data_IF_867290534706
#
_entry.id   IF_867290534706
#
_cell.length_a   1.000
_cell.length_b   1.000
_cell.length_c   1.000
_cell.angle_alpha   90.00
_cell.angle_beta   90.00
_cell.angle_gamma   90.00
#
_symmetry.space_group_name_H-M   'P 1'
#
loop_
_entity.id
_entity.type
_entity.pdbx_description
1 polymer ?
#
# COMPACT_ATOMS: atom_id res chain seq x y z
N UNK A 1 3.40 24.42 -3.00
CA UNK A 1 2.63 23.07 -3.03
C UNK A 1 3.33 22.52 -1.61
N UNK A 2 2.39 22.37 -0.62
CA UNK A 2 3.15 21.79 0.60
C UNK A 2 2.00 20.01 0.03
N UNK A 3 3.32 19.68 0.46
CA UNK A 3 3.32 17.74 0.83
C UNK A 3 3.19 17.13 1.65
N UNK A 4 2.45 16.43 2.49
CA UNK A 4 1.69 16.38 3.52
C UNK A 4 2.63 15.07 3.92
N UNK A 5 4.18 14.91 5.06
CA UNK A 5 4.53 13.52 5.19
C UNK A 5 3.35 12.43 5.45
N UNK A 6 3.71 11.46 5.43
CA UNK A 6 2.43 10.30 5.38
C UNK A 6 3.24 9.16 6.19
N UNK A 7 2.99 8.28 6.17
CA UNK A 7 3.28 7.18 6.90
C UNK A 7 2.17 5.82 6.27
N UNK A 8 1.50 6.26 4.87
CA UNK A 8 0.90 5.27 4.40
C UNK A 8 1.75 4.90 3.21
N UNK A 9 1.81 3.34 3.33
CA UNK A 9 2.18 2.81 2.22
C UNK A 9 3.83 2.27 2.32
N UNK A 10 4.17 1.05 1.74
CA UNK A 10 6.11 0.60 2.25
C UNK A 10 7.02 1.89 2.40
N UNK A 11 7.37 2.12 3.53
CA UNK A 11 8.75 2.94 3.17
C UNK A 11 9.57 2.58 2.34
N UNK A 12 9.93 1.07 2.01
CA UNK A 12 11.14 0.55 1.03
C UNK A 12 11.95 1.23 1.46
N UNK A 13 12.97 1.85 2.74
CA UNK A 13 14.28 2.08 2.92
C UNK A 13 14.12 3.58 2.78
N UNK A 14 12.68 4.19 2.36
CA UNK A 14 13.03 5.67 2.05
C UNK A 14 13.17 6.28 3.95
N UNK A 15 13.77 7.74 3.57
CA UNK A 15 13.97 8.29 4.63
C UNK A 15 12.93 8.80 5.75
N UNK A 16 11.84 9.29 4.96
CA UNK A 16 10.63 10.23 4.30
C UNK A 16 9.78 10.32 3.59
N UNK A 17 8.42 10.02 3.71
CA UNK A 17 7.40 9.87 2.66
C UNK A 17 6.78 11.14 2.79
N UNK A 18 5.79 11.37 1.38
CA UNK A 18 4.56 12.78 1.31
C UNK A 18 4.04 12.10 0.53
N UNK A 19 2.93 12.75 0.85
CA UNK A 19 1.38 12.73 0.05
C UNK A 19 0.89 13.79 -0.56
N UNK A 20 0.99 13.68 -1.69
CA UNK A 20 -0.62 15.15 -2.14
C UNK A 20 -1.54 14.87 -3.26
N UNK A 21 -2.94 15.02 -2.56
CA UNK A 21 -3.76 13.60 -3.51
C UNK A 21 -3.40 12.44 -3.82
N UNK A 22 -3.35 12.32 -4.97
CA UNK A 22 -3.00 10.88 -5.36
C UNK A 22 -1.24 10.78 -5.26
N UNK A 23 -0.75 12.20 -5.56
CA UNK A 23 0.82 11.73 -5.45
C UNK A 23 1.76 10.98 -4.15
N UNK A 24 2.43 10.39 -4.71
CA UNK A 24 3.15 9.41 -3.32
C UNK A 24 4.68 9.36 -3.68
N UNK A 25 5.45 10.33 -2.92
CA UNK A 25 6.58 11.05 -3.25
C UNK A 25 7.89 10.25 -1.78
N UNK A 26 8.64 9.22 -2.04
CA UNK A 26 9.34 8.96 -1.10
C UNK A 26 10.83 9.91 -1.42
N UNK A 27 11.17 10.07 -0.43
CA UNK A 27 12.79 10.94 -0.04
C UNK A 27 13.91 9.36 0.36
N UNK A 28 15.09 9.39 -0.57
CA UNK A 28 15.73 8.99 -0.24
C UNK A 28 17.45 9.79 -0.36
N UNK A 29 18.69 9.40 0.01
CA UNK A 29 19.70 10.04 0.49
C UNK A 29 20.53 11.09 -1.09
N UNK A 30 19.88 10.18 -2.22
CA UNK A 30 20.28 10.90 -3.48
C UNK A 30 19.44 11.11 -4.34
N UNK A 31 18.14 10.56 -4.05
CA UNK A 31 17.05 10.74 -5.00
C UNK A 31 15.34 10.48 -4.59
N UNK A 32 14.62 10.68 -5.26
CA UNK A 32 12.93 10.93 -5.14
C UNK A 32 12.65 10.18 -6.21
N UNK A 33 11.40 8.92 -5.39
CA UNK A 33 10.98 8.40 -6.26
C UNK A 33 9.41 8.61 -6.18
N UNK A 34 8.52 8.98 -7.13
CA UNK A 34 7.53 9.76 -7.55
C UNK A 34 6.16 8.52 -8.24
N UNK A 35 5.43 8.58 -7.59
CA UNK A 35 4.55 7.61 -8.36
C UNK A 35 2.94 8.11 -7.86
N UNK A 36 1.99 8.27 -8.73
CA UNK A 36 0.57 8.41 -8.89
C UNK A 36 -0.11 7.41 -8.35
N UNK A 37 -1.06 7.11 -7.50
CA UNK A 37 -1.97 6.37 -7.34
C UNK A 37 -3.08 6.70 -8.41
N UNK A 38 -3.77 5.65 -8.89
CA UNK A 38 -5.44 5.71 -9.06
C UNK A 38 -5.98 6.08 -8.11
N UNK A 39 -6.10 5.59 -7.11
CA UNK A 39 -7.29 5.17 -6.33
C UNK A 39 -6.35 5.49 -5.31
N UNK A 40 -6.90 7.26 -4.60
CA UNK A 40 -6.05 7.39 -3.33
C UNK A 40 -6.39 6.04 -2.14
N UNK A 41 -5.68 5.71 -1.54
CA UNK A 41 -5.77 4.46 -0.14
C UNK A 41 -6.36 5.07 0.74
N UNK A 42 -6.70 6.34 1.01
CA UNK A 42 -7.48 6.82 1.99
C UNK A 42 -8.11 7.30 1.58
N UNK A 43 -9.23 7.39 0.79
CA UNK A 43 -10.75 7.22 -0.02
C UNK A 43 -10.94 5.71 -0.05
N UNK A 44 -10.13 4.86 -0.50
CA UNK A 44 -10.90 3.78 -1.06
C UNK A 44 -9.63 2.65 -1.21
N UNK A 45 -9.36 2.25 0.30
CA UNK A 45 -8.27 1.48 0.65
C UNK A 45 -8.31 -0.08 -0.76
N UNK A 46 -9.69 -0.82 -0.79
CA UNK A 46 -9.56 -1.79 -1.24
C UNK A 46 -9.26 -1.40 -3.04
N UNK A 47 -10.11 -0.14 -3.51
CA UNK A 47 -10.29 -0.12 -4.38
C UNK A 47 -8.63 0.10 -5.07
N UNK A 48 -7.88 0.48 -4.05
CA UNK A 48 -6.32 0.93 -4.14
C UNK A 48 -5.52 -0.56 -4.52
N UNK A 49 -6.11 -1.76 -3.53
CA UNK A 49 -5.46 -2.82 -3.80
C UNK A 49 -5.63 -3.30 -4.83
N UNK A 50 -7.10 -3.56 -5.43
CA UNK A 50 -7.13 -3.84 -6.79
C UNK A 50 -6.77 -3.28 -8.00
N UNK A 51 -6.41 -2.02 -7.62
CA UNK A 51 -6.17 -1.25 -9.28
C UNK A 51 -4.06 -1.00 -8.71
N UNK A 52 -4.14 -0.54 -7.81
CA UNK A 52 -2.04 -0.03 -7.43
C UNK A 52 -1.61 -0.81 -7.42
N UNK A 53 -2.33 -1.68 -6.16
CA UNK A 53 -1.15 -2.84 -5.29
C UNK A 53 -1.37 -4.34 -5.60
N UNK A 54 -1.73 -4.56 -6.68
CA UNK A 54 -2.71 -5.99 -6.96
C UNK A 54 -1.51 -6.61 -6.86
N UNK A 55 -0.57 -6.65 -6.49
CA UNK A 55 0.83 -7.88 -6.25
C UNK A 55 0.58 -8.30 -4.96
N UNK A 56 -0.54 -7.60 -4.16
CA UNK A 56 -0.49 -8.40 -2.82
C UNK A 56 -1.84 -8.87 -3.06
N UNK A 57 -2.57 -9.02 -4.27
CA UNK A 57 -3.70 -10.31 -3.71
C UNK A 57 -3.25 -11.62 -4.08
N UNK A 58 -2.09 -12.42 -4.12
CA UNK A 58 -2.13 -13.91 -3.79
C UNK A 58 -1.43 -13.94 -2.73
N UNK A 59 -1.18 -12.98 -1.46
CA UNK A 59 -0.83 -12.97 -0.23
C UNK A 59 -1.89 -12.74 0.77
N UNK A 60 -2.89 -12.18 0.14
CA UNK A 60 -4.59 -11.80 0.93
C UNK A 60 -5.04 -13.52 0.66
N UNK A 61 -5.33 -13.51 -1.03
CA UNK A 61 -5.29 -15.22 -0.97
C UNK A 61 -5.04 -16.73 -0.42
N UNK A 62 -3.66 -16.41 -0.22
CA UNK A 62 -3.09 -17.28 0.88
C UNK A 62 -3.81 -17.51 2.38
N UNK A 63 -4.01 -16.29 2.63
CA UNK A 63 -4.14 -15.72 4.15
C UNK A 63 -5.50 -16.21 4.74
N UNK A 64 -6.45 -15.80 3.42
CA UNK A 64 -7.73 -16.33 3.59
C UNK A 64 -8.28 -18.29 3.34
N UNK A 65 -7.74 -18.94 2.27
CA UNK A 65 -7.39 -20.05 2.78
C UNK A 65 -6.44 -20.86 3.78
N UNK A 66 -5.83 -20.06 4.19
CA UNK A 66 -5.06 -20.84 5.67
C UNK A 66 -5.89 -20.43 6.83
N UNK A 67 -6.56 -19.49 6.81
CA UNK A 67 -7.63 -19.26 7.62
C UNK A 67 -8.93 -20.43 7.75
N UNK A 68 -9.28 -20.44 6.81
CA UNK A 68 -10.02 -21.36 6.65
C UNK A 68 -9.60 -23.18 6.66
N UNK A 69 -8.63 -22.88 6.58
CA UNK A 69 -8.12 -24.29 6.95
C UNK A 69 -7.97 -24.56 8.05
N UNK A 70 -7.55 -23.41 9.03
CA UNK A 70 -7.66 -23.75 10.38
C UNK A 70 -8.87 -23.39 11.36
N UNK A 71 -9.86 -22.91 10.72
CA UNK A 71 -11.37 -22.66 11.45
C UNK A 71 -11.54 -24.17 11.38
N UNK A 72 -11.81 -24.83 9.89
CA UNK A 72 -12.44 -25.87 9.63
C UNK A 72 -11.68 -27.16 10.06
N UNK A 73 -10.52 -26.92 11.10
CA UNK A 73 -9.58 -28.16 11.60
C UNK A 73 -10.30 -27.70 13.71
N UNK A 74 -10.77 -27.01 13.72
CA UNK A 74 -11.52 -26.71 14.95
C UNK A 74 -13.11 -27.10 15.23
N UNK A 75 -13.45 -27.58 14.16
CA UNK A 75 -14.65 -28.48 14.14
C UNK A 75 -14.49 -29.68 14.11
#
# INVERSE_FOLDING_TARGET
MEYEPTFLGEKKGSIKQYRHGNLHIREYDNYYSVHYDKIDPRNDPFGHILVDASKYFPGIMMLSALSDYLVGREK
#
